data_IF_655573109069
#
_entry.id   IF_655573109069
#
_cell.length_a   1.000
_cell.length_b   1.000
_cell.length_c   1.000
_cell.angle_alpha   90.00
_cell.angle_beta   90.00
_cell.angle_gamma   90.00
#
_symmetry.space_group_name_H-M   'P 1'
#
loop_
_entity.id
_entity.type
_entity.pdbx_description
1 polymer ?
#
# COMPACT_ATOMS: atom_id res chain seq x y z
N UNK A 1 8.36 -23.19 71.44
CA UNK A 1 7.51 -22.25 72.16
C UNK A 1 7.03 -21.38 71.02
N UNK A 2 5.49 -21.26 71.04
CA UNK A 2 4.59 -20.68 69.96
C UNK A 2 5.16 -19.52 69.44
N UNK A 3 4.99 -19.10 68.27
CA UNK A 3 4.85 -17.76 67.24
C UNK A 3 3.22 -17.57 66.80
N UNK A 4 2.30 -17.15 67.98
CA UNK A 4 1.47 -16.27 67.81
C UNK A 4 0.63 -15.65 65.98
N UNK A 5 -0.31 -16.69 65.78
CA UNK A 5 -1.09 -16.47 64.52
C UNK A 5 -1.89 -14.97 64.25
N UNK A 6 -2.03 -14.58 63.26
CA UNK A 6 -2.60 -13.05 63.14
C UNK A 6 -4.12 -13.21 63.38
N UNK A 7 -4.44 -12.23 64.13
CA UNK A 7 -5.65 -11.71 64.81
C UNK A 7 -6.69 -12.13 63.82
N UNK A 8 -7.94 -12.49 64.30
CA UNK A 8 -9.06 -12.55 63.91
C UNK A 8 -10.03 -11.33 63.84
N UNK A 9 -9.35 -10.34 64.00
CA UNK A 9 -10.09 -8.89 63.84
C UNK A 9 -9.99 -8.19 62.25
N UNK A 10 -9.23 -8.77 61.53
CA UNK A 10 -8.48 -7.66 60.01
C UNK A 10 -9.50 -8.65 59.34
N UNK A 11 -9.84 -9.55 59.36
CA UNK A 11 -10.65 -10.11 58.22
C UNK A 11 -11.95 -10.14 58.43
N UNK A 12 -12.78 -9.38 59.32
CA UNK A 12 -14.06 -8.60 59.36
C UNK A 12 -14.17 -7.32 58.48
N UNK A 13 -13.17 -6.73 58.65
CA UNK A 13 -13.34 -5.11 58.13
C UNK A 13 -13.33 -5.20 56.53
N UNK A 14 -12.28 -6.60 56.16
CA UNK A 14 -12.22 -6.84 54.34
C UNK A 14 -13.91 -7.10 53.79
N UNK A 15 -14.58 -8.47 54.91
CA UNK A 15 -15.54 -8.54 54.04
C UNK A 15 -16.44 -7.47 53.76
N UNK A 16 -17.04 -6.59 54.94
CA UNK A 16 -17.33 -5.42 54.45
C UNK A 16 -17.48 -4.52 53.37
N UNK A 17 -15.93 -4.06 53.66
CA UNK A 17 -15.53 -3.73 52.37
C UNK A 17 -16.06 -3.90 51.00
N UNK A 18 -15.67 -5.50 50.90
CA UNK A 18 -15.90 -6.27 49.71
C UNK A 18 -17.51 -6.03 49.04
N UNK A 19 -18.19 -6.06 50.75
CA UNK A 19 -20.01 -6.10 50.90
C UNK A 19 -20.17 -4.60 49.81
N UNK A 20 -19.40 -3.46 50.41
CA UNK A 20 -19.60 -2.25 49.97
C UNK A 20 -19.77 -1.70 48.75
N UNK A 21 -18.31 -2.73 48.06
CA UNK A 21 -17.74 -2.41 46.79
C UNK A 21 -18.54 -3.23 45.73
N UNK A 22 -19.34 -4.65 46.28
CA UNK A 22 -20.48 -5.42 44.97
C UNK A 22 -21.57 -4.30 45.28
N UNK A 23 -22.11 -3.68 46.17
CA UNK A 23 -23.04 -2.73 46.15
C UNK A 23 -23.62 -1.69 45.32
N UNK A 24 -22.38 -1.10 45.25
CA UNK A 24 -21.81 0.04 45.10
C UNK A 24 -22.03 -0.64 42.72
N UNK A 25 -21.08 -1.37 42.97
CA UNK A 25 -21.42 -2.09 41.49
C UNK A 25 -22.84 -2.68 40.98
N UNK A 26 -23.94 -3.28 41.76
CA UNK A 26 -25.07 -3.25 41.59
C UNK A 26 -25.79 -2.19 41.22
N UNK A 27 -25.30 -1.16 41.64
CA UNK A 27 -26.32 0.28 41.41
C UNK A 27 -25.43 0.60 40.33
N UNK A 28 -24.76 0.77 39.83
CA UNK A 28 -24.02 1.27 39.02
C UNK A 28 -24.05 0.35 37.38
N UNK A 29 -24.79 -0.91 37.81
CA UNK A 29 -24.76 -1.92 36.88
C UNK A 29 -26.62 -1.59 36.23
N UNK A 30 -27.21 -1.45 37.59
CA UNK A 30 -28.72 -0.49 37.48
C UNK A 30 -28.75 0.73 36.69
N UNK A 31 -28.11 1.23 37.01
CA UNK A 31 -28.25 2.69 36.24
C UNK A 31 -27.73 2.59 34.70
N UNK A 32 -26.51 1.91 34.49
CA UNK A 32 -26.32 1.93 33.23
C UNK A 32 -27.22 1.05 32.35
N UNK A 33 -27.97 0.25 33.05
CA UNK A 33 -29.38 -0.53 32.21
C UNK A 33 -30.34 0.28 31.94
N UNK A 34 -30.60 1.39 32.75
CA UNK A 34 -31.44 2.71 32.41
C UNK A 34 -31.51 3.37 31.79
N UNK A 35 -29.98 3.77 31.64
CA UNK A 35 -29.06 4.79 30.75
C UNK A 35 -29.44 3.99 29.17
N UNK A 36 -29.00 2.66 28.76
CA UNK A 36 -28.94 1.83 27.62
C UNK A 36 -30.48 2.02 27.01
N UNK A 37 -31.48 1.55 28.22
CA UNK A 37 -32.67 1.38 27.45
C UNK A 37 -33.45 2.84 27.04
N UNK A 38 -32.77 3.72 27.95
CA UNK A 38 -33.40 5.08 26.98
C UNK A 38 -32.46 5.43 25.54
N UNK A 39 -31.42 5.22 25.69
CA UNK A 39 -30.74 5.14 24.43
C UNK A 39 -31.51 4.59 23.59
N UNK A 40 -31.53 3.41 23.77
CA UNK A 40 -32.89 2.50 22.55
C UNK A 40 -34.48 3.02 22.63
N UNK A 41 -34.43 3.63 22.75
CA UNK A 41 -36.07 4.00 23.38
C UNK A 41 -35.91 5.50 22.36
N UNK A 42 -34.74 6.31 22.26
CA UNK A 42 -34.36 7.29 21.59
C UNK A 42 -33.88 6.80 20.27
N UNK A 43 -33.02 5.67 19.79
CA UNK A 43 -32.87 5.13 18.95
C UNK A 43 -33.90 4.42 17.99
N UNK A 44 -35.28 4.09 18.77
CA UNK A 44 -36.20 3.58 18.02
C UNK A 44 -37.21 4.99 17.42
N UNK A 45 -37.07 6.18 18.03
CA UNK A 45 -37.72 7.10 18.06
C UNK A 45 -36.81 7.76 16.99
N UNK A 46 -35.78 7.12 16.21
CA UNK A 46 -34.90 7.97 14.92
C UNK A 46 -35.12 6.80 13.94
N UNK A 47 -35.41 5.79 13.91
CA UNK A 47 -35.11 4.80 12.74
C UNK A 47 -37.31 4.80 12.11
N UNK A 48 -36.89 5.52 10.71
CA UNK A 48 -37.69 5.73 9.03
C UNK A 48 -38.54 4.17 9.28
N UNK A 49 -40.09 4.42 9.68
CA UNK A 49 -40.32 3.52 8.87
C UNK A 49 -40.58 2.78 7.39
N UNK A 50 -40.33 1.58 7.63
CA UNK A 50 -40.62 1.32 6.33
C UNK A 50 -41.80 0.62 6.03
N UNK A 51 -42.51 1.03 5.31
CA UNK A 51 -44.08 0.02 4.80
C UNK A 51 -43.63 -0.43 3.80
N UNK A 52 -44.27 -1.55 3.82
CA UNK A 52 -44.87 -2.50 2.47
C UNK A 52 -46.21 -2.38 2.35
N UNK A 53 -47.00 -2.75 1.54
CA UNK A 53 -48.57 -2.45 0.98
C UNK A 53 -49.66 -3.72 1.29
N UNK A 54 -50.44 -2.86 1.45
CA UNK A 54 -52.16 -3.86 1.48
C UNK A 54 -52.63 -2.53 1.21
N UNK A 55 -54.04 -2.85 0.47
CA UNK A 55 -54.98 -2.74 0.08
C UNK A 55 -56.52 -2.00 0.41
N UNK A 56 -57.27 -1.10 -0.19
CA UNK A 56 -58.61 -0.46 0.24
C UNK A 56 -58.99 0.18 1.47
N UNK A 57 -59.14 1.83 1.09
CA UNK A 57 -60.63 2.07 1.01
C UNK A 57 -60.67 3.38 0.91
N UNK A 58 -61.90 4.13 0.11
CA UNK A 58 -61.85 5.30 -0.73
C UNK A 58 -62.44 6.54 0.22
N UNK A 59 -63.00 7.69 -0.01
CA UNK A 59 -62.39 8.54 0.67
C UNK A 59 -63.33 9.59 1.42
N UNK A 60 -63.19 11.07 2.22
CA UNK A 60 -63.15 12.04 2.28
C UNK A 60 -64.31 12.71 3.55
N UNK A 61 -64.78 13.88 3.83
CA UNK A 61 -63.59 15.17 3.72
C UNK A 61 -63.30 16.26 5.02
N UNK A 62 -62.09 17.14 4.39
CA UNK A 62 -62.02 18.58 4.67
C UNK A 62 -62.15 18.98 6.12
N UNK A 63 -61.20 19.40 6.71
CA UNK A 63 -60.91 20.81 7.25
C UNK A 63 -59.61 21.59 7.79
N UNK A 64 -60.14 22.85 7.38
CA UNK A 64 -59.05 23.57 6.74
C UNK A 64 -57.94 24.42 8.28
N UNK A 65 -56.88 24.31 8.50
CA UNK A 65 -55.80 26.07 8.54
C UNK A 65 -55.78 26.34 10.22
N UNK A 66 -54.92 26.87 11.04
CA UNK A 66 -54.03 27.67 10.42
C UNK A 66 -51.88 27.36 10.66
N UNK A 67 -50.95 27.39 10.07
CA UNK A 67 -49.80 28.11 10.55
C UNK A 67 -49.20 28.57 11.51
N UNK A 68 -48.71 28.23 12.36
CA UNK A 68 -47.61 29.16 12.93
C UNK A 68 -45.85 28.60 13.60
N UNK A 69 -44.78 29.30 12.83
CA UNK A 69 -43.60 29.16 13.82
C UNK A 69 -42.72 27.93 13.97
N UNK A 70 -41.88 28.61 13.65
CA UNK A 70 -39.82 28.05 13.94
C UNK A 70 -39.71 26.81 14.03
N UNK A 71 -38.56 26.55 12.41
CA UNK A 71 -37.57 25.45 12.19
C UNK A 71 -36.17 25.93 13.80
N UNK A 72 -35.92 24.97 14.27
CA UNK A 72 -34.57 25.41 15.03
C UNK A 72 -33.20 24.57 14.31
N UNK A 73 -32.93 25.69 14.04
CA UNK A 73 -31.15 25.67 13.20
C UNK A 73 -30.50 24.63 14.63
N UNK A 74 -29.19 23.75 14.34
CA UNK A 74 -28.94 22.89 14.94
C UNK A 74 -27.87 24.11 16.16
N UNK A 75 -28.35 23.96 17.26
CA UNK A 75 -27.42 24.28 18.16
C UNK A 75 -25.73 23.79 18.35
N UNK A 76 -25.08 24.80 18.13
CA UNK A 76 -23.55 25.13 18.44
C UNK A 76 -23.39 24.38 19.57
N UNK A 77 -22.32 23.35 19.82
CA UNK A 77 -21.20 22.97 20.55
C UNK A 77 -21.63 23.37 22.03
N UNK A 78 -21.80 22.30 22.19
CA UNK A 78 -21.00 22.00 24.15
C UNK A 78 -19.24 21.50 23.78
N UNK A 79 -18.47 23.09 24.33
CA UNK A 79 -17.35 22.99 24.02
C UNK A 79 -16.98 22.09 25.25
N UNK A 80 -16.13 21.07 25.55
CA UNK A 80 -15.74 20.85 26.08
C UNK A 80 -13.91 20.67 26.19
N UNK A 81 -13.34 21.01 27.63
CA UNK A 81 -12.34 21.65 27.52
C UNK A 81 -11.19 20.51 27.24
N UNK A 82 -11.11 19.42 26.84
CA UNK A 82 -10.08 18.37 26.93
C UNK A 82 -10.01 18.87 24.54
N UNK A 83 -10.71 19.06 23.92
CA UNK A 83 -10.55 19.44 22.76
C UNK A 83 -8.96 20.50 22.35
N UNK A 84 -8.87 20.91 23.23
CA UNK A 84 -7.54 22.34 23.02
C UNK A 84 -5.81 21.76 23.21
N UNK A 85 -5.85 20.50 24.52
CA UNK A 85 -4.57 19.86 24.11
C UNK A 85 -4.37 19.40 23.39
N UNK A 86 -5.09 18.13 22.70
CA UNK A 86 -4.76 17.25 21.89
C UNK A 86 -4.87 18.25 20.42
N UNK A 87 -5.69 19.47 20.21
CA UNK A 87 -5.56 20.21 18.90
C UNK A 87 -4.04 20.70 19.02
N UNK A 88 -3.24 21.56 20.18
CA UNK A 88 -2.37 21.92 20.02
C UNK A 88 -0.96 20.96 19.90
N UNK A 89 -1.39 19.55 20.15
CA UNK A 89 -0.10 18.51 20.37
C UNK A 89 -0.16 18.22 18.77
N UNK A 90 -1.36 18.18 18.00
CA UNK A 90 -1.76 17.68 16.53
C UNK A 90 -0.97 18.85 16.08
N UNK A 91 -1.07 19.87 15.85
CA UNK A 91 -0.36 21.31 15.47
C UNK A 91 1.03 21.09 15.67
N UNK A 92 1.76 20.98 17.18
CA UNK A 92 2.62 21.14 17.14
C UNK A 92 3.49 19.55 16.66
N UNK A 93 2.70 18.64 15.93
CA UNK A 93 3.52 17.37 15.04
C UNK A 93 2.96 17.68 13.59
N UNK A 94 2.65 18.71 13.31
CA UNK A 94 2.60 18.84 11.62
C UNK A 94 1.50 18.55 10.82
N UNK A 95 0.19 17.98 11.78
CA UNK A 95 -0.83 17.30 11.46
C UNK A 95 -2.58 18.25 11.56
N UNK A 96 -2.74 17.91 10.68
CA UNK A 96 -4.59 18.68 10.64
C UNK A 96 -4.83 18.65 11.71
N UNK A 97 -5.79 19.24 12.53
CA UNK A 97 -6.50 19.13 13.69
C UNK A 97 -7.54 18.22 13.38
N UNK A 98 -8.06 18.24 11.98
CA UNK A 98 -9.12 17.19 11.36
C UNK A 98 -8.69 15.94 10.81
N UNK A 99 -8.70 14.48 11.14
CA UNK A 99 -8.71 13.56 10.26
C UNK A 99 -9.37 13.02 9.00
N UNK A 100 -9.26 12.95 8.19
CA UNK A 100 -10.32 12.18 6.72
C UNK A 100 -9.45 10.86 7.30
N UNK A 101 -10.34 10.11 7.69
CA UNK A 101 -10.53 8.80 7.24
C UNK A 101 -10.84 7.83 5.97
N UNK A 102 -11.84 8.18 5.50
CA UNK A 102 -12.39 7.84 3.87
C UNK A 102 -13.24 9.70 3.35
N UNK A 103 -12.75 9.27 2.21
CA UNK A 103 -13.77 9.95 1.57
C UNK A 103 -15.42 9.62 0.55
N UNK A 104 -16.01 10.09 0.29
CA UNK A 104 -16.54 9.08 -0.55
C UNK A 104 -17.43 9.83 -2.09
N UNK A 105 -17.56 9.21 -3.09
CA UNK A 105 -17.82 9.23 -4.00
C UNK A 105 -18.90 10.67 -4.43
N UNK A 106 -19.17 11.25 -4.82
CA UNK A 106 -19.66 12.76 -4.98
C UNK A 106 -20.26 13.46 -3.47
N UNK A 107 -19.06 13.19 -2.60
CA UNK A 107 -19.31 14.27 -1.73
C UNK A 107 -18.58 15.89 -1.78
N UNK A 108 -19.14 16.86 -1.61
CA UNK A 108 -18.21 18.03 -2.39
C UNK A 108 -17.30 18.09 -2.06
N UNK A 109 -16.81 18.75 -3.13
CA UNK A 109 -15.21 19.46 -2.89
C UNK A 109 -14.48 17.83 -3.38
N UNK A 110 -15.14 16.95 -3.14
CA UNK A 110 -14.28 15.82 -4.05
C UNK A 110 -14.44 15.86 -5.21
N UNK A 111 -12.95 15.85 -5.98
CA UNK A 111 -13.00 15.91 -6.96
C UNK A 111 -11.94 15.39 -8.44
N UNK A 112 -11.69 13.79 -8.19
CA UNK A 112 -10.37 13.15 -8.30
C UNK A 112 -9.79 13.40 -9.68
N UNK A 113 -8.63 13.74 -10.04
CA UNK A 113 -7.63 13.91 -10.89
C UNK A 113 -8.42 12.52 -11.86
N UNK A 114 -8.69 12.89 -13.35
CA UNK A 114 -8.93 11.87 -14.29
C UNK A 114 -7.94 10.72 -14.37
N UNK A 115 -7.99 9.57 -14.40
CA UNK A 115 -7.10 8.73 -15.02
C UNK A 115 -7.91 7.51 -15.74
N UNK A 116 -7.34 7.19 -17.04
CA UNK A 116 -7.78 6.40 -18.11
C UNK A 116 -6.52 5.67 -18.63
N UNK A 117 -6.52 4.25 -17.63
CA UNK A 117 -5.20 3.09 -17.58
C UNK A 117 -4.99 2.69 -18.87
N UNK A 118 -5.91 2.57 -19.95
CA UNK A 118 -5.35 2.51 -20.89
C UNK A 118 -5.03 3.61 -22.53
N UNK A 119 -5.53 5.04 -21.88
CA UNK A 119 -4.94 5.91 -22.88
C UNK A 119 -3.51 6.43 -22.39
N UNK A 120 -3.01 6.47 -24.32
CA UNK A 120 -1.83 6.55 -24.69
C UNK A 120 -1.32 8.04 -24.13
N UNK A 121 -0.17 7.82 -23.72
CA UNK A 121 1.15 9.06 -23.42
C UNK A 121 -0.20 10.08 -22.14
N UNK A 122 0.13 11.31 -22.22
CA UNK A 122 -0.50 12.51 -20.90
C UNK A 122 -1.70 12.49 -20.82
N UNK A 123 -2.70 12.10 -22.09
CA UNK A 123 -4.00 11.69 -21.71
C UNK A 123 -4.36 10.84 -20.70
N UNK A 124 -3.58 9.73 -20.70
CA UNK A 124 -3.75 8.76 -19.62
C UNK A 124 -4.01 9.58 -18.15
N UNK A 125 -3.91 10.69 -17.73
CA UNK A 125 -3.61 11.11 -16.32
C UNK A 125 -2.41 10.58 -15.02
N UNK A 126 -2.20 10.93 -14.56
CA UNK A 126 -1.28 10.66 -13.65
C UNK A 126 -1.46 9.63 -12.21
N UNK A 127 -0.91 8.73 -11.80
CA UNK A 127 -1.12 8.03 -10.50
C UNK A 127 -1.08 9.19 -9.55
N UNK A 128 -2.19 9.16 -8.91
CA UNK A 128 -2.20 10.65 -7.60
C UNK A 128 -2.68 9.49 -6.27
N UNK A 129 -1.58 9.41 -5.63
CA UNK A 129 -2.15 8.16 -3.94
C UNK A 129 -2.03 9.38 -2.78
N UNK A 130 -1.33 10.22 -2.79
CA UNK A 130 -0.95 10.84 -1.77
C UNK A 130 -2.09 11.80 -1.16
N UNK A 131 -1.95 11.13 0.45
CA UNK A 131 -2.98 11.68 1.28
C UNK A 131 -2.60 13.11 2.00
N UNK A 132 -2.02 14.13 1.27
CA UNK A 132 -1.87 15.50 2.30
C UNK A 132 -3.08 16.08 1.92
N UNK A 133 -2.75 17.02 2.86
CA UNK A 133 -4.06 18.16 3.00
C UNK A 133 -4.89 18.84 1.48
N UNK A 134 -3.72 18.94 0.58
CA UNK A 134 -3.93 19.30 -0.88
C UNK A 134 -4.25 18.15 -1.66
N UNK A 135 -3.81 16.87 -1.50
CA UNK A 135 -4.36 15.75 -2.87
C UNK A 135 -5.14 14.96 -1.69
N UNK A 136 -5.96 15.13 -0.77
CA UNK A 136 -6.78 14.20 -0.31
C UNK A 136 -8.07 14.08 -1.17
N UNK A 137 -7.82 15.04 -1.92
CA UNK A 137 -9.74 15.15 -2.22
C UNK A 137 -9.30 15.29 -4.08
N UNK A 138 -8.57 15.03 -4.42
CA UNK A 138 -8.01 15.30 -5.67
C UNK A 138 -7.14 13.61 -6.10
N UNK A 139 -6.72 12.60 -5.17
CA UNK A 139 -6.54 11.48 -5.56
C UNK A 139 -7.12 10.42 -6.19
N UNK A 140 -6.77 10.07 -7.39
CA UNK A 140 -7.33 8.81 -8.02
C UNK A 140 -6.86 7.40 -7.37
N UNK A 141 -5.64 7.09 -6.58
CA UNK A 141 -5.64 5.91 -6.70
C UNK A 141 -5.40 5.43 -4.78
N UNK A 142 -5.71 4.39 -4.62
CA UNK A 142 -6.03 3.72 -3.15
C UNK A 142 -4.74 3.47 -2.77
N UNK A 143 -4.18 3.19 -1.43
CA UNK A 143 -2.89 3.13 -1.06
C UNK A 143 -1.63 4.18 -0.49
N UNK A 144 -0.25 4.14 -0.43
CA UNK A 144 0.78 4.80 -0.36
C UNK A 144 1.79 4.51 -1.23
N UNK A 145 2.70 5.51 -1.93
CA UNK A 145 3.61 5.67 -2.31
C UNK A 145 4.89 4.73 -1.34
N UNK A 146 6.08 4.10 -2.02
CA UNK A 146 6.66 3.18 -0.99
C UNK A 146 6.64 1.88 -0.62
N UNK A 147 5.30 1.52 -1.32
CA UNK A 147 5.44 0.69 -0.65
C UNK A 147 5.30 -0.06 0.52
N UNK A 148 5.87 -1.40 0.87
CA UNK A 148 6.35 -1.91 2.42
C UNK A 148 7.15 -0.74 2.68
N UNK A 149 7.54 0.17 2.49
CA UNK A 149 8.29 1.60 3.36
C UNK A 149 7.49 2.89 3.40
N UNK A 150 6.33 2.43 2.98
CA UNK A 150 5.44 3.87 3.43
C UNK A 150 4.98 3.79 5.24
N UNK A 151 5.36 2.32 5.98
CA UNK A 151 5.17 2.46 7.25
C UNK A 151 6.33 3.59 7.53
N UNK A 152 7.64 3.24 7.72
CA UNK A 152 8.71 3.95 7.87
C UNK A 152 9.13 5.03 7.86
N UNK A 153 7.91 5.54 7.03
CA UNK A 153 8.34 7.10 5.96
C UNK A 153 6.91 7.47 6.71
N UNK A 154 6.24 7.29 7.38
CA UNK A 154 5.16 7.81 8.71
C UNK A 154 5.88 7.42 9.80
N UNK A 155 6.51 6.86 10.19
CA UNK A 155 7.36 6.70 11.18
C UNK A 155 8.33 7.80 11.27
N UNK A 156 9.35 8.36 10.32
CA UNK A 156 9.59 9.17 9.97
C UNK A 156 9.47 10.64 10.33
N UNK A 157 8.03 11.24 9.86
CA UNK A 157 7.43 11.90 9.83
C UNK A 157 6.51 12.10 11.13
N UNK A 158 6.37 11.36 11.70
CA UNK A 158 5.37 11.03 13.41
C UNK A 158 6.74 11.73 13.92
N UNK A 159 7.98 11.02 14.08
CA UNK A 159 9.32 11.23 14.84
C UNK A 159 10.10 12.99 14.04
N UNK A 160 9.56 13.27 13.51
CA UNK A 160 9.72 14.89 12.67
C UNK A 160 10.98 14.63 12.19
N UNK A 161 11.94 13.40 11.77
CA UNK A 161 12.85 13.35 11.00
C UNK A 161 12.96 14.18 9.33
N UNK A 162 11.53 13.77 9.24
CA UNK A 162 11.33 14.68 7.89
C UNK A 162 10.34 15.28 8.21
N UNK A 163 10.23 16.50 7.33
CA UNK A 163 9.13 17.92 7.26
C UNK A 163 7.80 16.92 6.60
N UNK A 164 6.23 17.17 7.25
CA UNK A 164 5.36 16.94 6.66
C UNK A 164 5.14 17.66 5.29
N UNK A 165 5.69 18.52 5.17
CA UNK A 165 5.47 19.49 3.80
C UNK A 165 6.59 19.06 2.50
N UNK A 166 7.42 18.47 3.10
CA UNK A 166 8.94 18.10 1.63
C UNK A 166 8.10 17.46 1.00
N UNK A 167 8.31 18.35 -0.24
CA UNK A 167 7.67 17.78 -1.65
C UNK A 167 9.15 17.12 -2.48
N UNK A 168 9.33 16.22 -2.78
CA UNK A 168 10.43 15.68 -3.66
C UNK A 168 10.75 16.45 -4.66
N UNK A 169 12.17 16.71 -4.60
CA UNK A 169 13.04 17.57 -5.93
C UNK A 169 13.46 16.28 -6.93
N UNK A 170 12.60 16.65 -8.01
CA UNK A 170 13.35 15.66 -9.28
C UNK A 170 13.92 16.59 -10.21
N UNK A 171 14.58 17.46 -9.56
CA UNK A 171 15.94 18.01 -10.61
C UNK A 171 16.96 16.90 -10.99
N UNK A 172 17.42 16.57 -11.86
CA UNK A 172 18.37 15.77 -12.57
C UNK A 172 18.47 14.64 -12.35
N UNK A 173 17.36 13.76 -11.68
CA UNK A 173 16.68 12.53 -11.45
C UNK A 173 15.76 11.98 -12.53
N UNK A 174 16.20 12.15 -13.88
CA UNK A 174 15.77 11.88 -15.30
C UNK A 174 15.99 10.70 -15.48
N UNK A 175 15.40 9.41 -15.90
CA UNK A 175 15.59 8.59 -16.13
C UNK A 175 16.99 7.79 -17.47
N UNK A 176 17.80 7.16 -16.77
CA UNK A 176 19.27 7.22 -17.77
C UNK A 176 18.72 6.20 -18.78
N UNK A 177 17.97 5.98 -18.95
CA UNK A 177 18.00 5.30 -19.95
C UNK A 177 16.41 5.55 -20.30
N UNK A 178 15.77 6.05 -21.89
CA UNK A 178 14.77 5.90 -22.92
C UNK A 178 13.62 4.82 -22.70
N UNK A 179 12.97 4.42 -22.30
CA UNK A 179 12.18 3.04 -22.43
C UNK A 179 10.76 3.56 -23.61
N UNK A 180 10.21 2.55 -24.80
CA UNK A 180 9.16 3.34 -25.19
C UNK A 180 9.11 5.00 -25.43
N UNK A 181 7.85 4.56 -25.38
CA UNK A 181 6.33 4.28 -25.54
C UNK A 181 5.80 3.01 -25.99
N UNK A 182 5.49 2.13 -26.13
CA UNK A 182 5.26 0.63 -26.55
C UNK A 182 3.44 0.67 -26.85
N UNK A 183 2.93 0.18 -27.91
CA UNK A 183 1.71 -0.25 -28.53
C UNK A 183 1.43 -0.85 -26.80
N UNK A 184 1.20 -1.98 -26.31
CA UNK A 184 0.87 -2.46 -25.55
C UNK A 184 0.83 -1.59 -23.67
N UNK A 185 1.40 -0.45 -23.73
CA UNK A 185 1.02 0.41 -22.57
C UNK A 185 -0.18 1.29 -22.70
N UNK A 186 -1.02 1.25 -23.96
CA UNK A 186 -2.28 1.71 -24.42
C UNK A 186 -3.44 0.36 -24.36
N UNK A 187 -2.84 -0.84 -24.23
CA UNK A 187 -3.96 -1.91 -24.31
C UNK A 187 -4.04 -2.05 -22.47
N UNK A 188 -4.82 -1.55 -21.78
CA UNK A 188 -5.70 -1.77 -20.15
C UNK A 188 -5.72 -3.09 -20.16
N UNK A 189 -5.42 -4.47 -20.79
CA UNK A 189 -5.37 -5.68 -20.44
C UNK A 189 -4.37 -6.01 -20.40
N UNK A 190 -3.07 -5.42 -20.88
CA UNK A 190 -1.45 -6.08 -21.18
C UNK A 190 -1.41 -6.12 -19.47
N UNK A 191 -1.08 -4.84 -19.57
CA UNK A 191 -0.20 -4.36 -17.84
C UNK A 191 -1.30 -4.11 -16.98
N UNK A 192 -1.38 -4.71 -15.98
CA UNK A 192 -2.50 -4.30 -15.02
C UNK A 192 -1.29 -4.59 -13.50
N UNK A 193 -0.31 -4.82 -13.57
CA UNK A 193 0.14 -5.12 -12.25
C UNK A 193 1.37 -3.50 -11.84
N UNK A 194 1.46 -2.78 -12.77
CA UNK A 194 2.67 -1.75 -12.90
C UNK A 194 2.67 -0.66 -14.19
N UNK A 195 2.50 1.25 -13.41
CA UNK A 195 2.04 1.86 -14.17
C UNK A 195 3.52 1.82 -15.37
N UNK A 196 2.88 1.84 -16.46
CA UNK A 196 4.44 2.17 -17.37
C UNK A 196 5.11 3.47 -18.05
N UNK A 197 3.83 4.06 -17.47
CA UNK A 197 4.68 5.65 -17.66
C UNK A 197 5.74 6.01 -16.11
N UNK A 198 5.19 4.79 -15.30
CA UNK A 198 5.83 5.96 -13.94
C UNK A 198 6.93 6.41 -13.94
N UNK A 199 7.68 6.03 -15.08
CA UNK A 199 9.34 6.71 -14.93
C UNK A 199 9.20 7.69 -15.26
N UNK A 200 8.50 8.51 -16.18
CA UNK A 200 7.82 9.63 -16.85
C UNK A 200 6.90 10.64 -16.45
N UNK A 201 6.56 9.87 -14.48
CA UNK A 201 5.19 11.09 -14.83
C UNK A 201 5.36 11.87 -13.91
N UNK A 202 6.99 12.47 -13.14
CA UNK A 202 7.23 13.85 -12.50
C UNK A 202 7.32 15.07 -13.92
N UNK A 203 7.49 14.94 -14.87
CA UNK A 203 7.84 15.56 -15.77
C UNK A 203 6.79 15.96 -17.00
N UNK A 204 6.08 14.61 -16.97
CA UNK A 204 5.04 14.91 -18.29
C UNK A 204 3.75 15.28 -17.82
N UNK A 205 3.58 15.09 -16.27
CA UNK A 205 2.56 15.90 -15.55
C UNK A 205 3.33 17.32 -14.56
N UNK A 206 4.59 17.92 -14.94
CA UNK A 206 4.87 18.86 -13.83
C UNK A 206 3.97 19.67 -13.90
N UNK A 207 3.14 20.11 -15.03
CA UNK A 207 2.02 21.03 -15.06
C UNK A 207 0.82 21.47 -14.22
N UNK A 208 0.32 19.78 -13.98
CA UNK A 208 -0.58 19.17 -13.16
C UNK A 208 -0.29 19.66 -12.16
N UNK A 209 1.40 18.92 -11.56
CA UNK A 209 1.75 18.89 -10.07
C UNK A 209 1.87 21.11 -9.65
N UNK A 210 2.07 21.43 -10.73
CA UNK A 210 1.96 22.86 -10.04
C UNK A 210 0.75 23.72 -10.19
N UNK A 211 -0.22 23.19 -11.09
CA UNK A 211 -1.60 23.83 -11.15
C UNK A 211 -2.52 23.40 -10.21
N UNK A 212 -2.50 22.37 -10.00
CA UNK A 212 -3.51 21.53 -9.02
C UNK A 212 -3.19 21.33 -7.62
N UNK A 213 -1.52 21.77 -7.22
CA UNK A 213 -0.87 21.27 -5.69
C UNK A 213 -0.62 19.93 -5.48
N UNK A 214 -0.95 19.24 -6.56
CA UNK A 214 -0.95 17.62 -6.07
C UNK A 214 0.55 16.98 -6.21
N UNK A 215 1.02 15.82 -5.28
CA UNK A 215 2.55 15.68 -5.36
C UNK A 215 2.25 14.36 -6.24
N UNK A 216 3.02 14.10 -7.03
CA UNK A 216 2.92 13.41 -8.55
C UNK A 216 4.35 12.29 -8.27
N UNK A 217 4.69 11.36 -8.03
CA UNK A 217 5.77 10.50 -7.99
C UNK A 217 5.95 9.49 -8.56
N UNK A 218 7.07 9.26 -9.16
CA UNK A 218 7.58 8.31 -9.71
C UNK A 218 7.14 7.24 -8.89
N UNK A 219 6.43 5.76 -10.12
CA UNK A 219 6.40 4.54 -9.63
C UNK A 219 7.75 3.65 -9.81
N UNK A 220 8.44 4.19 -11.13
CA UNK A 220 9.81 3.15 -11.72
C UNK A 220 10.72 4.37 -11.31
N UNK A 221 11.95 4.22 -11.06
CA UNK A 221 13.27 4.63 -11.38
C UNK A 221 14.45 3.56 -12.27
N UNK A 222 15.34 4.47 -12.95
CA UNK A 222 16.19 4.30 -13.97
C UNK A 222 17.29 4.38 -13.97
N UNK A 223 18.20 3.93 -13.51
CA UNK A 223 19.87 4.24 -13.07
C UNK A 223 21.03 3.27 -14.07
N UNK A 224 22.06 3.95 -14.14
CA UNK A 224 22.85 3.25 -14.63
C UNK A 224 24.15 2.76 -13.64
N UNK A 225 24.58 1.42 -13.42
CA UNK A 225 25.53 0.99 -12.24
C UNK A 225 26.58 0.12 -12.69
N UNK A 226 27.78 0.24 -11.78
CA UNK A 226 28.04 -1.03 -12.08
C UNK A 226 28.49 -2.02 -10.78
N UNK A 227 28.29 -3.05 -11.45
CA UNK A 227 27.98 -4.57 -10.28
C UNK A 227 28.95 -5.51 -10.19
N UNK A 228 29.73 -5.39 -8.95
CA UNK A 228 30.19 -6.84 -8.96
C UNK A 228 29.97 -7.90 -8.03
N UNK A 229 30.10 -9.08 -8.61
CA UNK A 229 29.81 -10.35 -7.81
C UNK A 229 31.16 -11.31 -7.66
N UNK A 230 31.61 -11.45 -6.89
CA UNK A 230 32.60 -12.15 -6.82
C UNK A 230 32.38 -13.69 -7.13
N UNK A 231 31.04 -14.58 -7.38
CA UNK A 231 30.70 -15.75 -8.37
C UNK A 231 31.48 -15.33 -9.93
N UNK A 232 31.25 -14.04 -10.26
CA UNK A 232 31.56 -13.52 -11.96
C UNK A 232 33.11 -13.34 -11.76
N UNK A 233 34.27 -13.21 -10.61
CA UNK A 233 35.27 -13.31 -11.48
C UNK A 233 35.56 -14.28 -10.95
N UNK A 234 35.32 -15.54 -10.65
CA UNK A 234 35.88 -16.93 -10.73
C UNK A 234 35.61 -17.08 -12.07
N UNK A 235 34.22 -17.16 -12.32
CA UNK A 235 33.58 -17.11 -14.12
C UNK A 235 34.60 -16.70 -15.00
N UNK A 236 35.25 -15.60 -14.47
CA UNK A 236 36.50 -14.65 -15.62
C UNK A 236 38.00 -15.36 -15.12
N UNK A 237 37.58 -15.93 -14.25
CA UNK A 237 39.42 -16.53 -14.07
C UNK A 237 39.00 -17.85 -14.55
N UNK A 238 38.02 -18.84 -14.51
CA UNK A 238 37.94 -19.83 -15.48
C UNK A 238 37.70 -19.96 -16.80
N UNK A 239 37.67 -18.77 -17.27
CA UNK A 239 37.24 -18.89 -19.28
C UNK A 239 35.98 -18.73 -19.39
N UNK A 240 35.02 -19.07 -18.36
CA UNK A 240 33.60 -18.96 -18.59
C UNK A 240 33.14 -17.50 -19.06
N UNK A 241 33.20 -16.36 -18.37
CA UNK A 241 33.18 -15.13 -19.20
C UNK A 241 34.64 -14.46 -19.68
N UNK A 242 34.26 -13.85 -20.78
CA UNK A 242 35.28 -13.14 -21.22
C UNK A 242 35.27 -11.59 -21.09
N UNK A 243 35.87 -10.60 -20.44
CA UNK A 243 35.91 -9.12 -20.22
C UNK A 243 35.62 -8.51 -21.89
N UNK A 244 35.06 -7.79 -22.59
CA UNK A 244 35.18 -6.98 -23.58
C UNK A 244 34.73 -5.53 -23.13
N UNK A 245 34.47 -5.36 -22.15
CA UNK A 245 35.46 -3.36 -21.91
C UNK A 245 33.53 -2.84 -21.92
N UNK A 246 33.02 -3.95 -22.26
CA UNK A 246 31.23 -2.71 -22.76
C UNK A 246 30.08 -3.16 -21.49
N UNK A 247 30.01 -4.58 -21.72
CA UNK A 247 29.46 -5.34 -20.70
C UNK A 247 30.16 -5.87 -19.46
N UNK A 248 30.96 -6.74 -19.65
CA UNK A 248 31.86 -6.81 -18.84
C UNK A 248 33.25 -5.81 -19.18
N UNK A 249 33.30 -5.35 -17.96
CA UNK A 249 34.44 -4.45 -17.94
C UNK A 249 35.72 -4.96 -17.74
N UNK A 250 36.38 -5.45 -17.16
CA UNK A 250 37.64 -6.16 -16.48
C UNK A 250 37.43 -7.49 -15.76
N UNK A 251 38.92 -7.84 -15.87
CA UNK A 251 39.02 -8.81 -14.88
C UNK A 251 38.54 -9.11 -13.88
N UNK A 252 37.87 -8.29 -13.31
CA UNK A 252 36.97 -8.80 -11.74
C UNK A 252 36.19 -9.23 -11.98
N UNK A 253 35.65 -9.11 -13.26
CA UNK A 253 33.90 -9.33 -13.36
C UNK A 253 32.97 -8.31 -13.37
N UNK A 254 33.69 -7.35 -13.09
CA UNK A 254 32.68 -5.99 -12.85
C UNK A 254 31.92 -5.81 -14.27
N UNK A 255 30.45 -5.82 -13.97
CA UNK A 255 29.57 -5.63 -14.95
C UNK A 255 28.73 -4.10 -15.11
N UNK A 256 28.96 -3.58 -16.32
CA UNK A 256 28.28 -2.50 -16.60
C UNK A 256 26.47 -2.84 -16.77
N UNK A 257 25.56 -2.03 -16.29
CA UNK A 257 24.06 -2.66 -15.67
C UNK A 257 22.97 -1.20 -15.92
N UNK A 258 22.10 -1.17 -16.17
CA UNK A 258 21.05 -0.14 -16.04
C UNK A 258 19.96 -1.29 -15.30
N UNK A 259 19.61 -0.67 -14.24
CA UNK A 259 19.20 -1.01 -13.13
C UNK A 259 17.59 0.04 -13.37
N UNK A 260 16.62 -1.13 -13.06
CA UNK A 260 15.38 -0.70 -12.81
C UNK A 260 14.48 -0.80 -12.04
N UNK A 261 14.16 -0.03 -10.74
CA UNK A 261 13.30 0.20 -9.75
C UNK A 261 11.96 -0.03 -9.74
N UNK A 262 11.10 -0.79 -9.70
CA UNK A 262 9.69 -0.41 -10.29
C UNK A 262 8.60 -0.90 -9.20
N UNK A 263 7.80 -0.12 -8.26
CA UNK A 263 6.82 -0.11 -7.55
C UNK A 263 5.64 -0.89 -7.97
N UNK A 264 4.98 -1.21 -7.42
CA UNK A 264 3.59 -2.03 -8.21
C UNK A 264 2.36 -1.29 -8.05
N UNK A 265 1.67 -0.89 -8.99
CA UNK A 265 0.42 -0.19 -9.13
C UNK A 265 -0.55 -0.81 -10.07
N UNK A 266 -1.52 -1.66 -9.00
CA UNK A 266 -2.61 -2.29 -9.85
C UNK A 266 -3.91 -1.44 -9.98
N UNK A 267 -4.01 -1.78 -11.64
CA UNK A 267 -5.40 -1.91 -11.94
C UNK A 267 -6.52 -3.11 -11.76
N UNK A 268 -6.84 -2.75 -10.63
CA UNK A 268 -8.05 -3.56 -10.09
C UNK A 268 -8.91 -3.99 -11.04
N UNK A 269 -9.65 -3.88 -12.21
CA UNK A 269 -10.25 -4.60 -12.85
C UNK A 269 -9.74 -5.56 -13.77
N UNK A 270 -8.26 -4.69 -14.25
CA UNK A 270 -7.54 -5.89 -15.03
C UNK A 270 -7.12 -7.12 -14.09
N UNK A 271 -6.50 -6.97 -12.64
CA UNK A 271 -6.15 -7.67 -12.02
C UNK A 271 -7.00 -9.05 -11.33
N UNK A 272 -8.74 -8.37 -10.97
CA UNK A 272 -9.72 -9.28 -11.31
C UNK A 272 -10.02 -10.53 -12.39
N UNK A 273 -9.81 -10.26 -13.47
CA UNK A 273 -9.58 -10.94 -14.56
C UNK A 273 -8.78 -11.83 -14.40
N UNK A 274 -7.48 -11.37 -14.53
CA UNK A 274 -6.59 -12.62 -14.15
C UNK A 274 -6.73 -13.23 -13.43
N UNK A 275 -7.02 -12.96 -12.07
CA UNK A 275 -7.41 -14.38 -11.11
C UNK A 275 -8.92 -14.52 -11.65
N UNK A 276 -9.97 -14.26 -12.54
CA UNK A 276 -10.84 -15.12 -13.00
C UNK A 276 -12.04 -14.91 -12.21
N UNK A 277 -12.28 -13.42 -10.82
CA UNK A 277 -13.06 -13.35 -10.47
C UNK A 277 -13.43 -11.66 -10.28
N UNK A 278 -14.57 -11.53 -10.01
CA UNK A 278 -15.00 -10.16 -10.01
C UNK A 278 -14.60 -9.25 -9.05
N UNK A 279 -14.45 -7.43 -9.53
CA UNK A 279 -13.48 -6.55 -8.58
C UNK A 279 -14.13 -6.26 -7.28
N UNK A 280 -15.41 -6.46 -7.07
CA UNK A 280 -16.40 -6.47 -6.14
C UNK A 280 -15.25 -7.38 -4.82
N UNK A 281 -15.23 -8.86 -5.48
CA UNK A 281 -14.79 -9.86 -4.42
C UNK A 281 -13.73 -9.47 -4.42
N UNK A 282 -12.69 -9.21 -5.19
CA UNK A 282 -11.51 -8.98 -4.78
C UNK A 282 -11.36 -7.84 -4.32
N UNK A 283 -11.83 -6.48 -3.89
CA UNK A 283 -11.60 -5.59 -3.32
C UNK A 283 -12.39 -5.99 -1.89
N UNK A 284 -13.33 -6.78 -1.53
CA UNK A 284 -13.23 -7.03 -0.23
C UNK A 284 -12.23 -8.38 0.38
N UNK A 285 -11.88 -8.95 -0.42
CA UNK A 285 -11.11 -10.10 0.12
C UNK A 285 -9.57 -8.85 0.48
N UNK A 286 -9.34 -8.02 -0.24
CA UNK A 286 -8.13 -7.07 0.06
C UNK A 286 -8.51 -6.55 1.14
N UNK A 287 -9.56 -5.65 1.57
CA UNK A 287 -10.29 -5.19 2.43
C UNK A 287 -9.79 -5.92 4.22
N UNK A 288 -10.69 -6.86 4.09
CA UNK A 288 -11.02 -8.22 5.31
C UNK A 288 -9.20 -8.34 5.54
N UNK A 289 -8.82 -9.11 5.00
CA UNK A 289 -7.21 -9.86 4.76
C UNK A 289 -6.42 -8.74 4.91
N UNK A 290 -6.43 -7.29 4.41
CA UNK A 290 -5.35 -6.45 4.90
C UNK A 290 -5.52 -6.13 6.07
N UNK A 291 -6.63 -6.53 7.61
CA UNK A 291 -7.38 -5.98 8.12
C UNK A 291 -7.71 -4.13 8.88
N UNK A 292 -8.53 -4.00 7.54
CA UNK A 292 -9.31 -2.92 7.01
C UNK A 292 -8.44 -1.90 7.03
N UNK A 293 -7.18 -1.89 6.52
CA UNK A 293 -5.85 -1.16 6.00
C UNK A 293 -6.92 0.03 5.03
N UNK A 294 -7.41 -0.21 4.35
CA UNK A 294 -7.94 0.70 3.11
C UNK A 294 -9.60 0.34 3.08
N UNK A 295 -10.32 1.59 3.72
CA UNK A 295 -11.62 1.54 3.56
C UNK A 295 -12.04 1.72 2.33
N UNK A 296 -11.25 2.47 1.53
CA UNK A 296 -11.37 3.02 0.08
C UNK A 296 -11.77 1.69 -0.92
N UNK A 297 -11.15 0.38 -0.37
CA UNK A 297 -11.40 -0.62 -1.36
C UNK A 297 -12.91 -0.71 -1.31
N UNK A 298 -13.24 -0.37 -0.33
CA UNK A 298 -15.15 -0.58 -0.46
C UNK A 298 -15.89 0.58 -0.45
N UNK A 299 -15.31 1.47 -0.24
CA UNK A 299 -16.15 2.88 -0.09
C UNK A 299 -16.16 3.63 -1.30
N UNK A 300 -14.87 3.55 -2.42
CA UNK A 300 -14.66 4.05 -3.59
C UNK A 300 -14.44 3.07 -4.81
N UNK A 301 -15.45 2.81 -4.94
CA UNK A 301 -15.88 2.05 -6.35
C UNK A 301 -15.31 2.75 -7.65
N UNK A 302 -15.28 3.70 -7.72
CA UNK A 302 -14.72 4.87 -8.85
C UNK A 302 -13.13 4.82 -8.82
N UNK A 303 -12.59 4.63 -7.87
CA UNK A 303 -10.79 4.86 -7.88
C UNK A 303 -10.78 3.01 -8.41
N UNK A 304 -10.04 2.99 -9.76
CA UNK A 304 -9.67 1.76 -9.98
C UNK A 304 -8.03 1.53 -9.90
N UNK A 305 -7.15 2.33 -9.30
CA UNK A 305 -6.21 1.93 -9.16
C UNK A 305 -5.52 1.63 -7.34
N UNK A 306 -4.79 0.87 -7.07
CA UNK A 306 -4.45 0.52 -5.99
C UNK A 306 -2.85 0.26 -5.91
N UNK A 307 -2.00 0.90 -4.68
CA UNK A 307 -0.96 0.87 -4.89
C UNK A 307 -0.87 -0.31 -3.89
N UNK A 308 -0.52 -1.27 -3.63
CA UNK A 308 -0.38 -2.00 -2.36
C UNK A 308 0.92 -2.05 -1.71
N UNK A 309 1.28 -2.14 -0.45
CA UNK A 309 2.12 -2.12 0.55
C UNK A 309 2.92 -3.27 0.32
N UNK A 310 3.44 -3.66 -0.84
CA UNK A 310 4.03 -5.29 -1.16
C UNK A 310 5.19 -4.77 -1.50
N UNK A 311 6.34 -5.84 -1.63
CA UNK A 311 7.88 -5.96 -2.32
C UNK A 311 7.45 -5.87 -3.52
N UNK A 312 8.29 -4.58 -4.46
CA UNK A 312 8.33 -4.08 -5.84
C UNK A 312 9.19 -5.31 -6.51
N UNK A 313 10.16 -4.62 -7.81
CA UNK A 313 10.99 -5.41 -8.15
C UNK A 313 12.30 -4.46 -8.87
N UNK A 314 12.82 -5.35 -9.11
CA UNK A 314 14.06 -4.72 -9.52
C UNK A 314 14.45 -5.24 -11.02
N UNK A 315 14.85 -4.48 -11.51
CA UNK A 315 15.69 -4.89 -13.39
C UNK A 315 17.01 -5.00 -13.33
N UNK A 316 17.56 -5.65 -13.55
CA UNK A 316 19.37 -5.34 -14.24
C UNK A 316 18.97 -6.16 -15.66
N UNK A 317 19.57 -5.06 -16.12
CA UNK A 317 19.63 -5.03 -18.00
C UNK A 317 21.25 -4.98 -18.59
N UNK A 318 21.38 -6.18 -19.02
CA UNK A 318 22.86 -6.09 -19.49
C UNK A 318 22.66 -5.93 -20.45
N UNK A 319 24.15 -5.06 -21.02
CA UNK A 319 23.75 -4.64 -22.81
C UNK A 319 22.31 -2.88 -22.50
N UNK A 320 22.60 -3.09 -24.14
CA UNK A 320 21.34 -2.22 -24.59
C UNK A 320 20.10 -2.07 -24.26
N UNK A 321 19.34 -1.39 -23.32
CA UNK A 321 17.94 -1.46 -22.95
C UNK A 321 16.86 -1.79 -24.10
N UNK A 322 17.67 -0.92 -24.98
CA UNK A 322 16.50 -0.91 -26.75
C UNK A 322 16.12 -1.92 -27.47
N UNK A 323 17.31 -2.88 -27.03
CA UNK A 323 17.35 -4.09 -27.75
C UNK A 323 16.48 -5.29 -26.50
N UNK A 324 15.60 -5.10 -25.62
CA UNK A 324 15.03 -5.65 -24.99
C UNK A 324 13.53 -5.92 -25.67
N UNK A 325 13.37 -4.82 -26.48
CA UNK A 325 12.09 -4.75 -26.56
C UNK A 325 11.83 -5.29 -28.43
N UNK A 326 13.22 -5.70 -28.85
CA UNK A 326 13.72 -5.84 -30.46
C UNK A 326 13.14 -7.28 -30.62
N UNK A 327 12.24 -7.55 -31.78
CA UNK A 327 12.14 -8.79 -31.76
C UNK A 327 13.35 -9.79 -32.91
N UNK A 328 14.24 -8.73 -33.21
CA UNK A 328 15.40 -9.24 -34.24
C UNK A 328 16.66 -9.65 -33.17
N UNK A 329 16.51 -9.56 -32.07
CA UNK A 329 17.64 -9.56 -30.72
C UNK A 329 16.99 -10.30 -29.97
N UNK A 330 18.02 -11.71 -29.68
CA UNK A 330 17.62 -12.46 -29.04
C UNK A 330 17.93 -12.20 -27.58
N UNK A 331 16.94 -12.11 -26.78
CA UNK A 331 16.64 -12.28 -25.14
C UNK A 331 16.74 -13.29 -24.53
N UNK A 332 17.67 -12.99 -23.59
CA UNK A 332 18.30 -14.00 -22.41
C UNK A 332 17.37 -13.57 -21.21
N UNK A 333 16.37 -14.17 -20.64
CA UNK A 333 15.69 -13.65 -19.23
C UNK A 333 15.61 -14.50 -18.19
N UNK A 334 15.59 -13.75 -17.02
CA UNK A 334 15.62 -14.38 -15.54
C UNK A 334 14.62 -14.16 -14.88
N UNK A 335 13.64 -14.49 -14.19
CA UNK A 335 12.64 -14.63 -13.29
C UNK A 335 13.50 -14.87 -11.77
N UNK A 336 13.37 -14.28 -11.10
CA UNK A 336 13.73 -14.50 -9.83
C UNK A 336 13.35 -14.26 -8.93
N UNK A 337 12.67 -14.84 -7.65
CA UNK A 337 12.17 -14.33 -6.47
C UNK A 337 12.79 -14.37 -5.39
N UNK A 338 13.16 -13.47 -4.55
CA UNK A 338 13.77 -13.10 -3.09
C UNK A 338 14.06 -14.73 -2.59
N UNK A 339 15.15 -14.68 -2.36
CA UNK A 339 15.71 -15.84 -0.71
C UNK A 339 16.71 -14.76 -0.32
N UNK A 340 16.48 -14.26 0.69
CA UNK A 340 17.51 -13.90 1.64
C UNK A 340 18.57 -14.95 2.17
N UNK A 341 17.95 -15.82 2.66
CA UNK A 341 18.99 -17.14 3.09
C UNK A 341 19.89 -17.86 2.62
N UNK A 342 19.60 -17.77 0.69
CA UNK A 342 20.19 -18.31 -0.38
C UNK A 342 20.99 -16.96 -0.81
N UNK A 343 20.35 -16.11 -1.60
CA UNK A 343 21.34 -14.96 -2.77
C UNK A 343 22.04 -13.93 -1.67
N UNK A 344 21.93 -13.99 -0.14
CA UNK A 344 22.71 -12.89 0.51
C UNK A 344 23.71 -14.15 1.34
N UNK A 345 23.29 -14.96 2.06
CA UNK A 345 23.89 -15.63 2.80
C UNK A 345 24.60 -17.37 2.23
N UNK A 346 24.01 -17.24 1.26
CA UNK A 346 24.37 -18.89 0.70
C UNK A 346 24.47 -20.08 1.09
N UNK A 347 23.26 -20.26 1.72
CA UNK A 347 22.23 -21.36 2.86
C UNK A 347 22.42 -22.50 2.06
N UNK A 348 22.91 -24.02 2.55
CA UNK A 348 22.72 -24.71 2.00
C UNK A 348 21.31 -25.18 1.39
N UNK A 349 20.33 -25.00 2.44
CA UNK A 349 18.92 -25.54 2.41
C UNK A 349 17.81 -24.66 1.45
N UNK A 350 18.57 -23.92 0.42
CA UNK A 350 17.98 -23.32 -0.72
C UNK A 350 19.29 -23.67 -1.73
N UNK A 351 18.99 -23.72 -3.03
CA UNK A 351 19.92 -23.63 -4.24
C UNK A 351 19.85 -22.20 -5.27
N UNK A 352 18.50 -21.24 -4.62
CA UNK A 352 18.25 -20.46 -5.34
C UNK A 352 19.56 -19.35 -5.66
N UNK A 353 20.33 -18.97 -5.27
CA UNK A 353 21.57 -18.36 -5.73
C UNK A 353 22.67 -19.22 -6.77
N UNK A 354 23.10 -20.45 -6.52
CA UNK A 354 23.60 -20.60 -8.34
C UNK A 354 22.67 -20.58 -9.55
N UNK A 355 21.21 -20.72 -9.11
CA UNK A 355 20.61 -20.29 -10.22
C UNK A 355 20.50 -19.22 -10.92
N UNK A 356 20.54 -18.04 -9.79
CA UNK A 356 20.56 -16.74 -10.18
C UNK A 356 21.86 -16.42 -10.87
N UNK A 357 23.03 -16.68 -10.04
CA UNK A 357 24.23 -16.69 -10.84
C UNK A 357 24.07 -17.29 -11.92
N UNK A 358 23.84 -18.36 -12.21
CA UNK A 358 24.21 -18.81 -13.75
C UNK A 358 23.14 -17.96 -14.68
N UNK A 359 22.05 -17.40 -14.35
CA UNK A 359 21.32 -16.76 -14.85
C UNK A 359 21.58 -15.59 -15.53
N UNK A 360 22.63 -15.03 -14.36
CA UNK A 360 23.15 -13.63 -15.03
C UNK A 360 24.12 -14.08 -15.76
N UNK A 361 24.87 -15.21 -15.47
CA UNK A 361 26.14 -15.51 -16.48
C UNK A 361 25.99 -15.71 -18.02
N UNK A 362 24.45 -16.08 -18.46
CA UNK A 362 23.85 -16.00 -19.60
C UNK A 362 23.67 -14.88 -19.84
N UNK A 363 22.56 -14.54 -18.91
CA UNK A 363 22.43 -13.07 -19.31
C UNK A 363 23.43 -12.18 -20.24
N UNK A 364 24.67 -12.02 -19.38
CA UNK A 364 25.88 -11.27 -19.60
C UNK A 364 26.12 -11.71 -21.19
N UNK A 365 26.51 -13.43 -21.35
CA UNK A 365 26.80 -13.78 -22.66
C UNK A 365 25.86 -13.43 -23.44
N UNK A 366 24.81 -13.50 -23.54
CA UNK A 366 23.53 -13.16 -24.57
C UNK A 366 24.18 -11.04 -24.84
N UNK A 367 24.15 -10.76 -24.11
CA UNK A 367 24.33 -9.28 -24.20
C UNK A 367 26.07 -9.22 -25.15
N UNK A 368 27.07 -9.75 -24.68
CA UNK A 368 27.98 -9.54 -25.61
C UNK A 368 27.95 -10.41 -26.98
N UNK A 369 27.17 -11.16 -27.20
CA UNK A 369 26.52 -12.00 -28.33
C UNK A 369 25.75 -10.77 -29.27
N UNK A 370 25.54 -9.32 -28.71
CA UNK A 370 24.56 -8.76 -29.19
C UNK A 370 23.04 -8.65 -29.20
N UNK A 371 22.81 -9.36 -28.45
CA UNK A 371 21.47 -9.50 -27.93
C UNK A 371 21.05 -9.00 -26.55
N UNK A 372 20.33 -8.83 -25.38
CA UNK A 372 20.32 -8.31 -24.59
C UNK A 372 20.00 -9.63 -23.36
N UNK A 373 20.47 -8.97 -21.93
CA UNK A 373 20.36 -9.70 -20.70
C UNK A 373 19.67 -9.03 -20.01
N UNK A 374 18.39 -9.79 -19.26
CA UNK A 374 17.83 -8.91 -18.30
C UNK A 374 17.53 -10.36 -17.20
N UNK A 375 17.75 -9.61 -15.83
CA UNK A 375 17.37 -10.11 -14.67
C UNK A 375 16.63 -9.27 -13.71
N UNK A 376 15.09 -10.26 -13.79
CA UNK A 376 14.30 -9.65 -12.63
C UNK A 376 14.08 -10.30 -11.64
N UNK A 377 14.72 -9.18 -10.51
CA UNK A 377 14.31 -9.96 -9.05
C UNK A 377 13.15 -9.17 -8.31
N UNK A 378 12.20 -10.37 -7.99
CA UNK A 378 10.98 -10.26 -7.74
C UNK A 378 11.24 -9.84 -5.78
N UNK A 379 10.70 -8.65 -5.26
CA UNK A 379 10.83 -8.67 -3.74
C UNK A 379 9.81 -9.71 -3.09
N UNK A 380 9.66 -11.26 -3.15
CA UNK A 380 8.40 -12.03 -2.91
C UNK A 380 9.16 -13.12 -1.97
N UNK A 381 9.87 -12.81 -1.14
CA UNK A 381 10.25 -14.09 -0.43
C UNK A 381 9.56 -15.07 0.08
N UNK A 382 10.30 -16.27 0.04
CA UNK A 382 9.25 -17.51 0.62
C UNK A 382 7.78 -17.55 -0.61
N UNK A 383 7.46 -17.77 -1.60
CA UNK A 383 6.41 -16.96 -2.39
C UNK A 383 5.21 -16.19 -1.91
N UNK A 384 5.82 -15.29 -1.70
CA UNK A 384 5.10 -14.51 -1.09
C UNK A 384 4.52 -14.64 0.60
N UNK A 385 4.52 -16.09 1.07
CA UNK A 385 4.65 -15.99 2.79
C UNK A 385 5.27 -15.41 3.67
N UNK A 386 6.50 -14.85 3.35
CA UNK A 386 7.55 -14.27 4.23
C UNK A 386 8.33 -15.69 4.89
N UNK A 387 9.06 -14.99 5.35
CA UNK A 387 10.70 -15.59 5.84
C UNK A 387 10.07 -16.78 6.98
N UNK A 388 9.35 -15.93 8.21
CA UNK A 388 8.39 -16.80 8.97
C UNK A 388 7.97 -18.32 8.75
N UNK A 389 7.33 -18.10 8.02
CA UNK A 389 6.52 -19.39 7.54
C UNK A 389 7.56 -20.45 6.40
N UNK A 390 8.31 -19.41 5.69
CA UNK A 390 9.22 -20.72 5.07
C UNK A 390 10.10 -21.80 6.14
N UNK A 391 10.82 -20.84 7.22
CA UNK A 391 11.45 -21.61 8.04
C UNK A 391 10.94 -22.69 8.88
N UNK A 392 9.76 -22.48 8.69
CA UNK A 392 8.86 -23.55 9.52
C UNK A 392 8.86 -24.59 9.10
N UNK A 393 8.14 -24.27 7.57
CA UNK A 393 8.43 -25.42 6.59
C UNK A 393 9.79 -25.90 6.25
N UNK A 394 10.91 -25.76 6.11
CA UNK A 394 12.00 -25.93 6.25
C UNK A 394 12.54 -27.03 7.71
N UNK A 395 12.31 -26.37 8.71
CA UNK A 395 12.15 -27.08 9.71
C UNK A 395 11.61 -28.68 9.93
N UNK A 396 10.24 -28.51 9.27
CA UNK A 396 9.68 -29.69 9.36
C UNK A 396 10.92 -30.87 7.99
N UNK A 397 10.74 -29.77 6.89
CA UNK A 397 11.43 -30.95 6.02
C UNK A 397 13.08 -31.68 6.98
N UNK A 398 13.62 -30.92 7.49
CA UNK A 398 15.01 -31.25 7.81
C UNK A 398 14.53 -32.38 8.99
N UNK A 399 13.30 -32.02 9.59
CA UNK A 399 13.14 -33.82 10.30
C UNK A 399 12.73 -34.56 9.91
N UNK A 400 12.53 -34.84 8.78
CA UNK A 400 12.12 -35.85 7.97
C UNK A 400 13.33 -36.08 6.89
N UNK A 401 14.56 -35.60 7.02
CA UNK A 401 15.45 -36.11 6.46
C UNK A 401 16.59 -36.51 7.47
N UNK A 402 16.45 -36.59 9.12
CA UNK A 402 17.34 -37.17 10.35
C UNK A 402 16.22 -38.36 9.94
#
# INVERSE_FOLDING_TARGET
MASSGPDASDVGNGVADILQALKVIQENQARLAAEVESVSHRFDSLAPSTHSPTLNEKPSPEHNLPVESSLPQPALAVVSKESSSARVQAEKAGFTSRIILTTYPKQIGINPIPLDWGAPGPKRGPVVVSRSSSTIRKRNAIGAHGGSYSIYFALALASKQLNVNHRPDFTNTEPAANIGPFPQWSDKKKIVAMDPWGHLAPWLYADTMQKDDVDIRPTIAITKAHMKLPELEESVRSGRLVPDGKVCLNEAGELAVTKFAVEPVWYLPGVAERFGIDEGVLRRSLFEHTGGSYPELITRGDIKVFLPPIGGLTVYCFGDPAKMSDENARLSLRIHDECNGSDVFGSDICTCRPYLIFGIEEAVKEAQNGGSGVVIYFRKEGRALGEVTKYRKCRIHARFRR
#
